data_IF_997189181049
#
_entry.id   IF_997189181049
#
_cell.length_a   1.000
_cell.length_b   1.000
_cell.length_c   1.000
_cell.angle_alpha   90.00
_cell.angle_beta   90.00
_cell.angle_gamma   90.00
#
_symmetry.space_group_name_H-M   'P 1'
#
loop_
_entity.id
_entity.type
_entity.pdbx_description
1 polymer ?
#
# COMPACT_ATOMS: atom_id res chain seq x y z
N UNK A 1 -17.04 19.70 12.14
CA UNK A 1 -16.23 19.98 10.76
C UNK A 1 -17.24 19.26 9.37
N UNK A 2 -16.53 20.27 8.72
CA UNK A 2 -17.22 19.99 7.01
C UNK A 2 -16.72 18.93 6.50
N UNK A 3 -17.97 17.96 6.73
CA UNK A 3 -17.86 16.62 6.12
C UNK A 3 -17.28 16.30 4.21
N UNK A 4 -15.86 15.86 3.95
CA UNK A 4 -15.43 15.81 2.99
C UNK A 4 -15.43 14.56 2.51
N UNK A 5 -15.49 14.18 1.02
CA UNK A 5 -15.50 12.49 0.41
C UNK A 5 -13.82 12.72 0.07
N UNK A 6 -13.36 11.39 0.41
CA UNK A 6 -11.63 11.21 0.34
C UNK A 6 -11.99 9.65 -0.57
N UNK A 7 -10.96 9.56 -1.34
CA UNK A 7 -10.48 8.69 -1.98
C UNK A 7 -9.31 8.32 -1.79
N UNK A 8 -8.79 7.10 -1.81
CA UNK A 8 -8.02 6.18 -1.55
C UNK A 8 -7.38 5.20 -2.84
N UNK A 9 -6.63 5.23 -3.52
CA UNK A 9 -6.24 4.48 -4.50
C UNK A 9 -5.49 3.51 -4.33
N UNK A 10 -5.50 2.15 -4.35
CA UNK A 10 -4.77 0.95 -4.35
C UNK A 10 -4.19 0.30 -5.29
N UNK A 11 -3.75 -1.15 -4.84
CA UNK A 11 -3.08 -2.12 -5.90
C UNK A 11 -4.58 -2.54 -6.25
N UNK A 12 -5.35 -2.75 -7.30
CA UNK A 12 -6.17 -3.89 -8.28
C UNK A 12 -6.30 -5.04 -7.41
N UNK A 13 -7.63 -5.67 -6.77
CA UNK A 13 -7.93 -6.39 -6.07
C UNK A 13 -7.80 -6.98 -4.57
N UNK A 14 -7.29 -5.68 -4.08
CA UNK A 14 -7.09 -5.38 -2.67
C UNK A 14 -8.11 -4.24 -2.44
N UNK A 15 -8.65 -3.84 -2.74
CA UNK A 15 -9.94 -3.14 -2.09
C UNK A 15 -10.88 -3.40 -1.10
N UNK A 16 -10.45 -4.64 -0.38
CA UNK A 16 -11.38 -4.91 0.24
C UNK A 16 -10.12 -4.86 1.91
N UNK A 17 -8.99 -5.30 1.58
CA UNK A 17 -7.76 -4.96 2.70
C UNK A 17 -8.15 -3.92 3.00
N UNK A 18 -7.78 -2.39 2.06
CA UNK A 18 -7.82 -0.89 2.31
C UNK A 18 -9.26 -1.13 2.95
N UNK A 19 -10.45 -0.93 2.60
CA UNK A 19 -11.88 -0.94 3.11
C UNK A 19 -11.69 -1.14 4.28
N UNK A 20 -11.45 -2.31 4.76
CA UNK A 20 -11.18 -2.81 6.43
C UNK A 20 -10.60 -1.61 7.39
N UNK A 21 -9.13 -1.26 6.71
CA UNK A 21 -7.64 -0.35 7.19
C UNK A 21 -9.10 1.25 7.87
N UNK A 22 -9.52 1.10 6.63
CA UNK A 22 -10.81 2.49 6.60
C UNK A 22 -11.80 2.84 7.64
N UNK A 23 -12.21 1.40 7.49
CA UNK A 23 -13.50 1.12 8.97
C UNK A 23 -12.71 0.91 10.42
N UNK A 24 -11.60 0.65 10.38
CA UNK A 24 -10.93 0.55 11.31
C UNK A 24 -10.65 1.62 11.93
N UNK A 25 -9.73 2.57 11.11
CA UNK A 25 -10.39 3.95 11.72
C UNK A 25 -11.52 4.93 11.60
N UNK A 26 -11.94 4.10 12.01
CA UNK A 26 -13.14 4.75 12.27
C UNK A 26 -14.29 5.39 11.03
N UNK A 27 -14.03 5.78 9.86
CA UNK A 27 -14.70 6.37 8.91
C UNK A 27 -15.49 5.32 7.74
N UNK A 28 -16.83 6.10 7.66
CA UNK A 28 -17.55 5.36 6.69
C UNK A 28 -17.45 4.96 4.97
N UNK A 29 -17.23 4.35 4.45
CA UNK A 29 -17.45 3.84 2.96
C UNK A 29 -18.56 4.85 2.06
N UNK A 30 -18.35 5.44 1.23
CA UNK A 30 -18.92 5.92 0.32
C UNK A 30 -19.05 4.99 -0.63
N UNK A 31 -17.73 4.97 -1.51
CA UNK A 31 -17.82 3.86 -2.49
C UNK A 31 -16.39 2.88 -2.72
N UNK A 32 -16.49 1.46 -3.43
CA UNK A 32 -15.85 0.80 -3.29
C UNK A 32 -15.48 0.43 -5.06
N UNK A 33 -14.93 0.75 -6.02
CA UNK A 33 -14.19 0.52 -6.96
C UNK A 33 -13.25 0.19 -7.28
N UNK A 34 -13.02 -0.95 -8.85
CA UNK A 34 -11.72 -1.36 -9.04
C UNK A 34 -10.60 -0.52 -8.41
N UNK A 35 -9.35 -0.70 -7.45
CA UNK A 35 -7.94 0.10 -7.45
C UNK A 35 -8.16 1.24 -6.67
N UNK A 36 -9.45 1.09 -5.85
CA UNK A 36 -9.92 2.69 -5.24
C UNK A 36 -11.33 2.63 -4.03
N UNK A 37 -10.79 2.64 -3.48
CA UNK A 37 -12.32 3.18 -2.32
C UNK A 37 -12.42 4.28 -1.50
N UNK A 38 -13.17 4.87 -2.34
CA UNK A 38 -13.95 6.31 -1.01
C UNK A 38 -14.47 6.57 0.07
N UNK A 39 -14.54 7.46 0.42
CA UNK A 39 -15.02 6.84 1.96
C UNK A 39 -15.06 8.72 2.77
N UNK A 40 -16.28 8.94 3.99
CA UNK A 40 -16.27 10.06 4.51
C UNK A 40 -15.61 10.37 5.32
N UNK A 41 -15.35 11.42 5.68
CA UNK A 41 -14.28 12.29 6.74
C UNK A 41 -14.16 13.79 6.58
N UNK A 42 -13.20 14.50 7.35
CA UNK A 42 -13.28 15.72 7.53
C UNK A 42 -11.41 15.98 7.56
N UNK A 43 -11.25 17.14 8.42
CA UNK A 43 -9.70 17.36 7.91
C UNK A 43 -8.79 16.88 8.86
N UNK A 44 -9.13 16.38 9.85
CA UNK A 44 -8.48 14.97 10.88
C UNK A 44 -8.61 13.65 10.12
N UNK A 45 -9.54 13.54 9.24
CA UNK A 45 -9.50 12.26 8.23
C UNK A 45 -8.74 12.24 7.18
N UNK A 46 -7.98 13.50 6.92
CA UNK A 46 -7.20 13.76 5.74
C UNK A 46 -5.81 13.18 6.48
N UNK A 47 -5.72 13.67 7.76
CA UNK A 47 -4.61 13.52 8.43
C UNK A 47 -4.52 12.20 9.00
N UNK A 48 -4.94 11.41 9.28
CA UNK A 48 -5.28 9.84 9.86
C UNK A 48 -4.92 9.19 8.85
N UNK A 49 -5.58 9.28 7.32
CA UNK A 49 -5.32 8.45 6.50
C UNK A 49 -4.23 8.34 5.76
N UNK A 50 -3.40 9.76 5.70
CA UNK A 50 -2.17 9.91 5.10
C UNK A 50 -1.28 9.08 5.94
N UNK A 51 -1.42 9.27 7.39
CA UNK A 51 -0.50 8.62 8.63
C UNK A 51 -0.54 6.99 8.78
N UNK A 52 -2.00 6.32 8.72
CA UNK A 52 -1.93 4.97 8.97
C UNK A 52 -2.29 4.18 8.18
N UNK A 53 -2.79 4.49 7.08
CA UNK A 53 -3.54 3.74 5.98
C UNK A 53 -2.02 2.38 5.34
N UNK A 54 -2.04 1.71 5.59
CA UNK A 54 -1.22 0.88 5.08
C UNK A 54 -0.89 0.29 3.36
N UNK A 55 -1.94 0.26 3.03
CA UNK A 55 -2.18 -0.41 1.83
C UNK A 55 -2.91 0.63 0.78
N UNK A 56 -2.99 1.91 1.26
CA UNK A 56 -3.73 2.71 0.52
C UNK A 56 -1.94 3.36 -0.43
N UNK A 57 -1.92 3.71 -1.61
CA UNK A 57 -0.90 4.50 -3.04
C UNK A 57 -0.68 5.87 -2.30
N UNK A 58 -2.29 6.80 -2.10
CA UNK A 58 -2.59 8.19 -1.90
C UNK A 58 -3.83 8.20 -0.80
N UNK A 59 -4.14 9.46 -0.19
CA UNK A 59 -5.14 10.01 -0.42
C UNK A 59 -5.25 11.31 -0.84
N UNK A 60 -6.63 11.27 -1.70
CA UNK A 60 -7.30 12.28 -2.58
C UNK A 60 -8.56 13.06 -1.67
N UNK A 61 -8.61 14.71 -1.64
CA UNK A 61 -9.56 15.01 -2.01
C UNK A 61 -10.40 14.81 -2.84
N UNK A 62 -11.64 14.62 -2.83
CA UNK A 62 -12.75 14.25 -4.10
C UNK A 62 -13.16 15.75 -3.99
N UNK A 63 -13.21 16.67 -4.90
CA UNK A 63 -13.59 17.61 -5.64
C UNK A 63 -15.08 17.40 -6.47
N UNK A 64 -15.55 16.54 -7.37
CA UNK A 64 -16.21 15.68 -7.39
C UNK A 64 -16.14 15.21 -8.88
N UNK A 65 -17.47 14.70 -9.25
CA UNK A 65 -17.39 13.96 -10.47
C UNK A 65 -18.53 13.93 -11.20
N UNK A 66 -18.76 14.04 -12.77
CA UNK A 66 -19.29 14.28 -13.85
C UNK A 66 -19.18 13.42 -14.65
N UNK A 67 -19.87 13.31 -15.39
CA UNK A 67 -20.02 12.54 -17.19
C UNK A 67 -19.28 13.71 -18.12
N UNK A 68 -18.61 13.03 -19.20
CA UNK A 68 -17.60 14.35 -20.15
C UNK A 68 -17.48 13.02 -21.56
N UNK A 69 -17.92 13.38 -22.29
CA UNK A 69 -17.91 12.30 -23.95
C UNK A 69 -17.01 13.29 -24.90
N UNK A 70 -16.97 14.24 -24.46
CA UNK A 70 -15.90 15.49 -25.19
C UNK A 70 -15.53 16.41 -24.53
N UNK A 71 -14.37 17.23 -25.43
CA UNK A 71 -13.59 18.24 -24.54
C UNK A 71 -14.62 19.52 -23.78
N UNK A 72 -15.71 19.76 -25.00
CA UNK A 72 -16.25 20.46 -23.88
C UNK A 72 -17.20 20.51 -23.08
N UNK A 73 -17.40 19.37 -23.06
CA UNK A 73 -18.07 19.00 -21.55
C UNK A 73 -17.20 18.93 -20.21
N UNK A 74 -16.03 18.11 -20.76
CA UNK A 74 -15.22 18.31 -20.00
C UNK A 74 -14.68 19.50 -19.41
N UNK A 75 -14.36 20.70 -20.11
CA UNK A 75 -13.79 21.71 -20.00
C UNK A 75 -14.88 22.35 -19.36
N UNK A 76 -16.51 22.60 -19.41
CA UNK A 76 -17.27 23.47 -18.97
C UNK A 76 -17.69 22.58 -17.14
N UNK A 77 -17.42 21.08 -17.22
CA UNK A 77 -18.09 20.65 -16.22
C UNK A 77 -16.86 20.82 -15.08
N UNK A 78 -16.04 20.91 -15.64
CA UNK A 78 -14.51 21.04 -14.67
C UNK A 78 -14.10 22.48 -14.03
N UNK A 79 -14.59 23.67 -14.75
CA UNK A 79 -15.17 25.08 -14.93
C UNK A 79 -16.77 25.11 -13.85
N UNK A 80 -17.41 24.29 -13.88
CA UNK A 80 -18.40 24.29 -12.89
C UNK A 80 -18.07 23.76 -11.24
N UNK A 81 -17.02 23.21 -11.28
CA UNK A 81 -17.03 23.02 -9.99
C UNK A 81 -16.21 24.07 -9.02
N UNK A 82 -16.34 23.86 -8.05
CA UNK A 82 -16.27 25.05 -6.85
C UNK A 82 -14.44 24.89 -6.53
N UNK A 83 -13.40 25.31 -7.16
CA UNK A 83 -12.20 25.08 -6.58
C UNK A 83 -11.64 25.82 -5.81
N UNK A 84 -12.25 27.23 -5.85
CA UNK A 84 -12.19 28.42 -4.48
C UNK A 84 -12.14 27.75 -2.84
N UNK A 85 -13.01 26.44 -2.91
CA UNK A 85 -13.51 25.80 -1.58
C UNK A 85 -12.24 25.09 -1.15
N UNK A 86 -11.40 25.24 -2.02
CA UNK A 86 -10.11 24.06 -1.58
C UNK A 86 -8.86 24.87 -2.27
N UNK A 87 -8.12 25.39 -3.10
CA UNK A 87 -7.37 26.11 -3.22
C UNK A 87 -7.77 27.65 -2.96
N UNK A 88 -6.94 28.47 -2.43
CA UNK A 88 -6.96 30.16 -2.08
C UNK A 88 -5.92 30.38 -3.79
N UNK A 89 -6.21 31.60 -3.61
CA UNK A 89 -5.89 32.95 -5.06
C UNK A 89 -4.28 32.57 -5.16
N UNK A 90 -3.31 32.21 -4.36
CA UNK A 90 -1.99 32.41 -4.46
C UNK A 90 -1.72 30.53 -4.54
N UNK A 91 -2.61 29.51 -4.30
CA UNK A 91 -1.96 28.44 -4.14
C UNK A 91 -1.88 27.96 -5.85
N UNK A 92 -0.88 26.90 -5.80
CA UNK A 92 0.06 26.48 -6.58
C UNK A 92 -0.58 25.26 -7.85
N UNK A 93 -1.49 25.41 -8.63
CA UNK A 93 -2.42 24.42 -9.23
C UNK A 93 -1.90 23.52 -10.61
N UNK A 94 -2.15 22.37 -10.55
CA UNK A 94 -1.91 22.14 -11.78
C UNK A 94 -2.91 20.40 -12.26
N UNK A 95 -2.76 19.76 -13.19
CA UNK A 95 -3.02 18.32 -13.28
C UNK A 95 -2.07 17.49 -13.20
N UNK A 96 -1.87 16.73 -12.23
CA UNK A 96 -0.35 16.01 -11.99
C UNK A 96 -1.08 14.77 -12.92
N UNK A 97 -2.17 14.29 -13.18
CA UNK A 97 -2.45 13.11 -13.47
C UNK A 97 -3.68 12.82 -14.00
N UNK A 98 -3.68 12.18 -15.23
CA UNK A 98 -5.34 12.03 -16.10
C UNK A 98 -4.81 10.24 -16.17
N UNK A 99 -5.46 9.58 -15.73
CA UNK A 99 -5.84 8.43 -16.61
C UNK A 99 -7.27 7.86 -16.92
N UNK A 100 -7.48 7.60 -18.33
CA UNK A 100 -8.95 6.78 -19.06
C UNK A 100 -8.60 5.58 -18.96
N UNK A 101 -9.76 4.71 -19.14
CA UNK A 101 -10.03 3.88 -19.15
C UNK A 101 -11.55 3.10 -19.76
N UNK A 102 -11.82 2.82 -20.83
CA UNK A 102 -12.88 2.46 -21.99
C UNK A 102 -13.94 4.23 -21.71
N UNK A 103 -13.11 5.21 -22.22
CA UNK A 103 -13.96 6.29 -22.05
C UNK A 103 -13.72 7.15 -23.64
N UNK A 104 -14.42 7.80 -24.26
CA UNK A 104 -14.51 8.26 -25.49
C UNK A 104 -13.15 9.58 -25.16
N UNK A 105 -12.52 9.88 -24.32
CA UNK A 105 -11.28 10.77 -23.68
C UNK A 105 -10.57 9.91 -23.11
N UNK A 106 -9.97 9.34 -24.30
CA UNK A 106 -8.37 8.59 -23.98
C UNK A 106 -7.34 9.35 -23.98
N UNK A 107 -6.79 10.59 -24.03
CA UNK A 107 -5.70 11.29 -24.64
C UNK A 107 -5.31 12.00 -22.90
N UNK A 108 -4.45 11.42 -22.09
CA UNK A 108 -3.65 12.31 -20.91
C UNK A 108 -3.72 13.50 -20.89
N UNK A 109 -2.72 13.88 -21.87
CA UNK A 109 -1.85 14.83 -21.81
C UNK A 109 -3.18 16.11 -22.42
N UNK A 110 -4.04 15.84 -23.11
CA UNK A 110 -5.53 16.53 -23.63
C UNK A 110 -6.29 16.53 -22.18
N UNK A 111 -6.61 15.86 -22.08
CA UNK A 111 -7.32 15.84 -20.90
C UNK A 111 -6.85 17.04 -19.57
N UNK A 112 -5.60 16.72 -19.45
CA UNK A 112 -5.12 17.29 -18.70
C UNK A 112 -4.51 19.09 -18.89
N UNK A 113 -4.47 19.13 -19.81
CA UNK A 113 -4.50 20.68 -20.86
C UNK A 113 -5.76 21.43 -20.65
N UNK A 114 -7.06 20.36 -21.25
CA UNK A 114 -8.08 21.09 -21.10
C UNK A 114 -8.40 21.44 -20.05
N UNK A 115 -8.77 20.02 -18.36
CA UNK A 115 -9.15 21.26 -17.05
C UNK A 115 -7.88 21.85 -16.20
N UNK A 116 -6.74 22.01 -16.65
CA UNK A 116 -6.19 22.95 -16.19
C UNK A 116 -6.48 24.51 -16.39
N UNK A 117 -6.72 24.52 -17.90
CA UNK A 117 -7.54 25.68 -18.60
C UNK A 117 -9.00 26.47 -17.79
N UNK A 118 -9.57 25.33 -17.96
CA UNK A 118 -11.05 25.29 -17.24
C UNK A 118 -10.79 25.60 -15.81
N UNK A 119 -9.62 24.95 -14.64
CA UNK A 119 -9.49 25.53 -13.53
C UNK A 119 -9.06 27.14 -13.68
N UNK A 120 -8.10 27.52 -14.14
CA UNK A 120 -7.92 28.99 -14.30
C UNK A 120 -8.77 29.52 -14.63
N UNK A 121 -9.69 29.40 -15.58
CA UNK A 121 -10.96 30.34 -16.06
C UNK A 121 -12.14 30.56 -14.82
N UNK A 122 -12.17 29.78 -14.16
CA UNK A 122 -13.02 29.34 -13.09
C UNK A 122 -12.69 30.32 -11.62
N UNK A 123 -10.95 29.89 -11.82
CA UNK A 123 -10.33 30.68 -10.29
C UNK A 123 -10.05 32.56 -11.17
N UNK A 124 -10.17 33.14 -12.34
CA UNK A 124 -10.08 33.90 -12.53
C UNK A 124 -11.19 34.53 -12.50
N UNK A 125 -12.03 33.98 -12.50
CA UNK A 125 -13.49 34.76 -12.06
C UNK A 125 -14.03 34.54 -11.03
N UNK A 126 -13.58 33.72 -10.22
CA UNK A 126 -13.95 34.18 -8.48
C UNK A 126 -13.10 34.86 -8.17
N UNK A 127 -11.42 35.00 -8.23
CA UNK A 127 -10.54 35.86 -7.31
C UNK A 127 -10.57 37.13 -8.12
N UNK A 128 -11.36 37.38 -9.35
CA UNK A 128 -11.06 38.56 -10.05
C UNK A 128 -9.68 38.71 -10.37
N UNK A 129 -9.22 38.20 -10.79
CA UNK A 129 -7.34 37.97 -11.26
C UNK A 129 -7.20 37.74 -12.36
N UNK A 130 -6.26 38.17 -13.45
CA UNK A 130 -6.27 37.88 -14.48
C UNK A 130 -5.29 36.81 -14.72
N UNK A 131 -4.02 37.06 -13.66
CA UNK A 131 -2.76 36.19 -13.18
C UNK A 131 -2.40 35.54 -11.85
N UNK A 132 -2.14 34.63 -11.82
CA UNK A 132 -2.09 33.52 -10.31
C UNK A 132 -0.38 33.51 -9.88
N UNK A 133 -0.11 33.86 -8.98
CA UNK A 133 1.41 34.24 -8.59
C UNK A 133 1.85 32.79 -8.12
N UNK A 134 1.12 31.97 -7.89
CA UNK A 134 1.23 30.61 -7.76
C UNK A 134 2.79 30.07 -6.58
N UNK A 135 2.82 31.16 -5.81
CA UNK A 135 3.73 31.31 -4.51
C UNK A 135 3.53 30.68 -2.91
N UNK A 136 2.03 30.01 -3.56
CA UNK A 136 1.74 29.17 -2.18
C UNK A 136 1.46 28.33 -1.84
N UNK A 137 0.72 27.26 -1.43
CA UNK A 137 1.12 25.75 -1.24
C UNK A 137 0.76 25.22 -2.49
N UNK A 138 1.26 24.10 -2.58
CA UNK A 138 0.97 22.82 -4.03
C UNK A 138 -0.57 22.33 -3.76
N UNK A 139 -1.25 22.22 -5.21
CA UNK A 139 -2.76 21.49 -4.91
C UNK A 139 -2.64 20.75 -6.10
N UNK A 140 -1.78 19.25 -6.54
CA UNK A 140 -1.68 18.70 -7.29
C UNK A 140 -2.95 18.06 -7.66
N UNK A 141 -3.89 18.12 -8.79
CA UNK A 141 -5.02 17.84 -9.35
C UNK A 141 -5.03 16.08 -9.80
N UNK A 142 -5.58 15.17 -9.35
CA UNK A 142 -5.85 14.02 -9.97
C UNK A 142 -7.43 13.49 -10.47
N UNK A 143 -7.14 12.91 -11.95
CA UNK A 143 -8.15 12.52 -13.06
C UNK A 143 -8.22 11.28 -13.21
N UNK A 144 -9.52 10.17 -12.84
CA UNK A 144 -9.58 9.36 -13.36
C UNK A 144 -10.90 9.42 -13.97
N UNK A 145 -11.03 8.87 -15.59
CA UNK A 145 -11.70 8.91 -16.63
C UNK A 145 -12.14 7.43 -16.45
N UNK A 146 -13.24 6.46 -15.79
CA UNK A 146 -13.87 5.24 -16.33
C UNK A 146 -15.51 5.51 -16.74
N UNK A 147 -15.46 4.76 -18.36
CA UNK A 147 -16.59 5.20 -18.96
C UNK A 147 -17.47 5.98 -19.36
N UNK A 148 -16.85 6.97 -19.20
CA UNK A 148 -17.00 8.60 -19.40
C UNK A 148 -17.16 9.48 -18.23
N UNK A 149 -17.36 8.94 -16.97
CA UNK A 149 -17.28 9.62 -15.60
C UNK A 149 -15.68 9.29 -15.21
N UNK A 150 -15.90 11.64 -15.13
CA UNK A 150 -14.47 12.11 -14.22
C UNK A 150 -14.96 12.05 -13.31
N UNK A 151 -13.67 11.75 -12.65
CA UNK A 151 -13.60 11.54 -11.05
C UNK A 151 -12.22 12.20 -10.86
N UNK A 152 -12.54 13.32 -10.13
CA UNK A 152 -11.44 14.42 -9.43
C UNK A 152 -11.26 14.74 -8.39
N UNK A 153 -9.98 14.58 -7.70
CA UNK A 153 -9.15 14.60 -6.40
C UNK A 153 -8.38 15.49 -6.62
N UNK A 154 -7.96 16.36 -5.47
CA UNK A 154 -6.39 16.75 -4.95
C UNK A 154 -6.10 15.95 -4.31
N UNK A 155 -4.20 15.73 -4.70
CA UNK A 155 -3.80 15.19 -3.62
C UNK A 155 -3.00 15.47 -2.45
N UNK A 156 -3.63 14.62 -1.43
CA UNK A 156 -3.08 15.42 -0.37
C UNK A 156 -2.08 14.91 0.19
N UNK A 157 -1.50 13.76 -0.49
CA UNK A 157 -0.29 12.90 -0.05
C UNK A 157 1.09 13.55 -0.57
N UNK A 158 1.09 13.99 -1.60
CA UNK A 158 2.23 14.25 -2.37
C UNK A 158 3.50 13.39 -3.26
N UNK A 159 4.26 12.54 -2.28
CA UNK A 159 5.13 11.71 -2.60
C UNK A 159 3.89 10.55 -2.39
N UNK A 160 4.56 9.25 -3.31
CA UNK A 160 3.16 8.17 -3.30
C UNK A 160 3.47 7.37 -1.24
N UNK A 161 2.76 6.79 -1.31
CA UNK A 161 2.75 5.92 0.19
C UNK A 161 3.55 5.02 0.51
N UNK A 162 3.83 4.28 -1.07
CA UNK A 162 4.62 3.49 -0.50
C UNK A 162 5.77 3.61 -0.51
N UNK A 163 6.64 4.88 -0.68
CA UNK A 163 7.63 5.42 0.19
C UNK A 163 7.63 6.18 1.83
N UNK A 164 7.47 4.91 2.13
CA UNK A 164 7.73 5.11 4.02
C UNK A 164 8.84 6.40 4.65
N UNK A 165 10.03 6.04 4.07
CA UNK A 165 11.16 7.31 4.17
C UNK A 165 12.12 5.98 4.42
N UNK A 166 11.88 4.37 4.71
CA UNK A 166 12.86 3.88 5.52
C UNK A 166 13.73 3.39 4.36
N UNK A 167 13.72 3.07 2.75
CA UNK A 167 13.92 2.70 1.84
C UNK A 167 15.15 3.73 1.28
N UNK A 168 16.57 3.79 1.77
CA UNK A 168 17.45 4.80 0.85
C UNK A 168 18.21 4.21 -0.38
N UNK A 169 18.03 2.78 -0.24
CA UNK A 169 18.63 2.23 -1.16
C UNK A 169 17.61 1.03 -1.42
N UNK A 170 16.96 0.60 -2.85
CA UNK A 170 16.66 -0.34 -3.57
C UNK A 170 17.49 -1.50 -4.39
N UNK A 171 17.42 -2.46 -4.25
CA UNK A 171 17.46 -3.53 -5.16
C UNK A 171 17.15 -4.06 -6.60
N UNK A 172 17.28 -4.41 -7.44
CA UNK A 172 16.18 -4.31 -8.75
C UNK A 172 14.81 -5.04 -8.34
N UNK A 173 14.10 -4.17 -8.82
CA UNK A 173 12.62 -4.28 -8.71
C UNK A 173 12.07 -4.77 -7.83
N UNK A 174 12.20 -4.36 -6.27
CA UNK A 174 11.46 -4.66 -4.96
C UNK A 174 10.26 -4.39 -5.19
N UNK A 175 9.44 -5.71 -4.11
CA UNK A 175 7.82 -5.10 -4.09
C UNK A 175 7.73 -4.19 -3.59
N UNK A 176 6.27 -2.76 -4.05
CA UNK A 176 6.02 -1.95 -3.05
C UNK A 176 5.63 -2.26 -1.81
N UNK A 177 5.86 -1.17 -0.73
CA UNK A 177 5.70 -1.74 0.63
C UNK A 177 4.08 -1.58 1.20
N UNK A 178 3.64 -0.84 0.14
CA UNK A 178 1.83 -0.81 0.29
C UNK A 178 1.37 -2.00 -0.10
N UNK A 179 2.10 -2.34 -1.48
CA UNK A 179 1.69 -4.09 -1.94
C UNK A 179 2.05 -4.94 -0.66
N UNK A 180 3.54 -5.19 0.08
CA UNK A 180 4.01 -6.31 0.93
C UNK A 180 2.71 -6.35 1.72
N UNK A 181 2.22 -4.68 2.40
CA UNK A 181 1.56 -4.51 3.79
C UNK A 181 -0.04 -5.45 3.56
N UNK A 182 -0.28 -4.95 2.29
CA UNK A 182 -1.57 -5.72 1.92
C UNK A 182 -1.31 -7.34 1.62
N UNK A 183 -0.18 -7.76 1.27
CA UNK A 183 -0.56 -9.37 1.16
C UNK A 183 -0.51 -9.71 2.58
N UNK A 184 0.79 -9.16 3.75
CA UNK A 184 0.60 -9.82 4.96
C UNK A 184 -0.76 -9.66 5.23
N UNK A 185 -1.22 -8.73 5.22
CA UNK A 185 -2.99 -8.47 5.70
C UNK A 185 -3.85 -8.97 5.14
N UNK A 186 -3.65 -10.30 4.42
CA UNK A 186 -4.47 -10.79 3.47
C UNK A 186 -4.30 -11.99 4.01
N UNK A 187 -3.14 -12.67 4.84
CA UNK A 187 -2.93 -13.72 5.44
C UNK A 187 -3.52 -14.28 6.70
N UNK A 188 -3.56 -15.05 7.38
CA UNK A 188 -4.00 -15.27 8.63
C UNK A 188 -2.97 -14.92 9.55
N UNK A 189 -1.53 -14.28 9.47
CA UNK A 189 -0.72 -13.98 10.26
C UNK A 189 -1.10 -13.44 11.11
N UNK A 190 -0.60 -13.65 12.26
CA UNK A 190 -0.64 -12.55 13.53
C UNK A 190 0.82 -12.72 14.66
N UNK A 191 0.97 -12.01 15.03
CA UNK A 191 2.20 -11.21 15.58
C UNK A 191 2.88 -12.87 16.89
N UNK A 192 2.00 -13.57 17.16
CA UNK A 192 2.20 -14.62 18.10
C UNK A 192 2.59 -15.67 17.30
N UNK A 193 3.13 -15.44 15.89
CA UNK A 193 3.71 -16.84 14.89
C UNK A 193 4.64 -16.03 14.58
N UNK A 194 5.28 -17.09 13.84
CA UNK A 194 6.65 -16.71 13.52
C UNK A 194 5.90 -16.65 11.44
N UNK A 195 6.91 -15.61 11.14
CA UNK A 195 7.38 -15.11 9.84
C UNK A 195 8.86 -15.17 9.55
N UNK A 196 8.40 -16.09 8.32
CA UNK A 196 9.76 -15.94 7.49
C UNK A 196 9.52 -15.59 6.13
N UNK A 197 10.81 -14.88 5.48
CA UNK A 197 10.67 -14.62 4.17
C UNK A 197 12.11 -15.00 3.49
N UNK A 198 12.43 -15.93 2.89
CA UNK A 198 13.06 -16.66 2.53
C UNK A 198 14.05 -16.11 1.62
N UNK A 199 13.28 -15.13 0.74
CA UNK A 199 14.34 -14.80 -0.64
C UNK A 199 13.78 -12.83 -0.15
N UNK A 200 14.43 -12.38 1.12
CA UNK A 200 13.74 -11.12 1.78
C UNK A 200 14.34 -9.89 0.93
N UNK A 201 15.21 -9.95 0.17
CA UNK A 201 16.06 -8.85 -0.67
C UNK A 201 16.20 -7.83 0.37
N UNK A 202 16.01 -7.10 0.12
CA UNK A 202 16.14 -5.33 0.46
C UNK A 202 14.93 -5.09 2.25
N UNK A 203 14.88 -6.35 2.35
CA UNK A 203 13.77 -6.35 3.79
C UNK A 203 12.40 -6.17 3.68
N UNK A 204 11.86 -5.86 2.69
CA UNK A 204 9.92 -4.99 2.40
C UNK A 204 9.67 -6.15 3.78
N UNK A 205 9.05 -7.30 2.90
CA UNK A 205 7.81 -8.34 4.04
C UNK A 205 8.69 -8.39 5.23
N UNK A 206 9.82 -8.52 5.61
CA UNK A 206 9.91 -8.23 7.20
C UNK A 206 9.90 -7.32 8.10
N UNK A 207 9.81 -6.14 7.19
CA UNK A 207 9.77 -4.90 7.77
C UNK A 207 8.49 -4.12 8.01
N UNK A 208 7.67 -4.18 6.67
CA UNK A 208 6.27 -4.10 7.12
C UNK A 208 5.83 -4.84 8.20
N UNK A 209 5.85 -6.16 7.80
CA UNK A 209 5.52 -7.11 9.49
C UNK A 209 5.57 -6.76 10.74
N UNK A 210 6.66 -5.92 11.14
CA UNK A 210 7.15 -5.66 12.30
C UNK A 210 6.70 -4.29 12.37
N UNK A 211 6.47 -3.52 11.71
CA UNK A 211 5.71 -2.18 11.63
C UNK A 211 4.49 -2.79 11.86
N UNK A 212 3.57 -3.33 11.33
CA UNK A 212 2.62 -3.75 11.43
C UNK A 212 2.02 -4.35 12.96
N UNK A 213 2.72 -5.95 13.46
CA UNK A 213 3.12 -6.13 15.23
C UNK A 213 3.28 -4.69 15.78
N UNK A 214 4.16 -4.22 15.39
CA UNK A 214 4.32 -3.18 16.66
C UNK A 214 3.64 -2.10 16.24
N UNK A 215 2.29 -1.96 15.28
CA UNK A 215 1.78 -0.98 15.16
C UNK A 215 2.23 0.35 14.90
N UNK A 216 3.25 0.34 14.30
CA UNK A 216 3.91 1.83 13.90
C UNK A 216 3.05 1.84 12.46
N UNK A 217 2.71 3.16 12.58
CA UNK A 217 1.77 3.92 11.38
C UNK A 217 3.36 3.96 10.32
N UNK A 218 2.51 3.72 8.95
CA UNK A 218 3.57 3.95 8.01
C UNK A 218 3.82 5.54 7.77
N UNK A 219 2.88 6.59 8.09
CA UNK A 219 2.94 8.05 7.37
C UNK A 219 4.52 8.42 8.56
N UNK A 220 4.63 8.50 9.21
CA UNK A 220 5.34 8.75 11.02
C UNK A 220 6.76 9.56 10.05
N UNK A 221 7.49 8.60 9.34
CA UNK A 221 8.34 9.14 8.88
C UNK A 221 8.61 9.72 7.51
N UNK A 222 7.68 10.89 7.18
CA UNK A 222 7.21 11.41 5.96
C UNK A 222 6.82 12.99 6.05
N UNK A 223 6.81 13.67 5.07
CA UNK A 223 5.51 14.80 5.02
C UNK A 223 4.49 14.74 3.91
N UNK A 224 3.65 15.22 4.15
CA UNK A 224 2.67 15.29 3.19
C UNK A 224 2.40 16.75 1.99
N UNK A 225 1.96 16.72 1.51
CA UNK A 225 1.66 17.88 0.55
C UNK A 225 0.75 18.59 1.01
N UNK A 226 -0.32 18.38 2.30
CA UNK A 226 -1.69 18.80 2.43
C UNK A 226 -1.42 19.35 4.27
N UNK A 227 0.25 19.16 4.49
CA UNK A 227 0.26 19.82 5.53
C UNK A 227 0.77 21.61 5.19
N UNK A 228 0.83 21.73 4.15
CA UNK A 228 0.92 22.81 3.85
C UNK A 228 -0.70 23.70 3.48
N UNK A 229 -1.38 23.15 3.82
CA UNK A 229 -3.05 23.39 3.21
C UNK A 229 -3.56 24.11 4.57
N UNK A 230 -2.91 25.18 4.96
CA UNK A 230 -3.96 25.62 6.22
C UNK A 230 -4.99 25.94 6.44
N UNK A 231 -5.61 27.11 5.30
CA UNK A 231 -6.74 26.63 5.16
C UNK A 231 -7.88 25.35 5.12
N UNK A 232 -7.49 24.57 5.08
CA UNK A 232 -8.65 23.12 4.84
C UNK A 232 -7.96 22.37 6.34
N UNK A 233 -6.70 22.90 7.02
CA UNK A 233 -6.38 21.69 7.54
C UNK A 233 -5.38 22.33 8.36
N UNK A 234 -5.82 22.95 9.67
CA UNK A 234 -5.30 23.05 10.85
C UNK A 234 -3.93 22.69 11.21
N UNK A 235 -2.70 23.14 11.15
CA UNK A 235 -1.52 22.28 11.74
C UNK A 235 -1.64 21.15 12.72
N UNK A 236 -2.38 22.07 14.16
CA UNK A 236 -2.94 21.19 15.34
C UNK A 236 -2.93 19.56 14.92
N UNK A 237 -3.85 19.51 13.94
CA UNK A 237 -4.66 18.10 13.31
C UNK A 237 -3.39 16.95 13.43
N UNK A 238 -1.94 17.92 12.16
CA UNK A 238 -0.93 16.65 11.86
C UNK A 238 -0.58 16.41 13.22
N UNK A 239 -0.29 17.20 13.94
CA UNK A 239 0.61 17.47 15.11
C UNK A 239 -0.23 16.29 16.55
N UNK A 240 -1.51 16.13 16.31
CA UNK A 240 -2.53 15.54 17.61
C UNK A 240 -2.21 14.16 16.41
N UNK A 241 -2.54 14.01 15.38
CA UNK A 241 -2.46 12.75 14.64
C UNK A 241 -1.23 11.98 14.73
N UNK A 242 0.25 12.74 14.71
CA UNK A 242 1.27 12.09 15.28
C UNK A 242 2.01 11.37 16.33
N UNK A 243 1.20 12.36 17.25
CA UNK A 243 0.97 12.26 18.68
C UNK A 243 -0.01 10.73 18.87
N UNK A 244 -1.17 10.75 18.89
CA UNK A 244 -1.66 9.41 18.46
C UNK A 244 -1.17 8.29 18.10
N UNK A 245 -0.63 8.85 16.90
CA UNK A 245 0.22 7.47 16.36
C UNK A 245 1.68 7.07 16.96
N UNK A 246 1.88 7.63 18.19
CA UNK A 246 3.24 7.41 18.91
C UNK A 246 2.68 7.02 20.12
N UNK A 247 1.64 7.32 20.68
CA UNK A 247 1.08 6.50 21.98
C UNK A 247 0.45 5.19 21.58
N UNK A 248 0.19 4.64 20.54
CA UNK A 248 -0.47 3.33 19.49
C UNK A 248 0.81 2.32 19.38
N UNK A 249 2.06 2.89 19.46
CA UNK A 249 3.10 1.96 19.15
C UNK A 249 3.28 1.41 20.58
N UNK A 250 3.64 -0.32 20.04
CA UNK A 250 3.84 -1.20 21.23
C UNK A 250 4.89 -1.56 21.04
N UNK A 251 5.87 -0.59 22.31
CA UNK A 251 7.74 -0.86 22.77
C UNK A 251 7.91 -2.13 22.73
N UNK A 252 6.95 -3.11 23.69
CA UNK A 252 7.11 -3.95 24.17
C UNK A 252 7.10 -5.09 23.68
N UNK A 253 6.58 -5.08 22.29
CA UNK A 253 5.98 -6.11 21.60
C UNK A 253 7.32 -7.17 21.43
N UNK A 254 6.46 -8.55 21.92
CA UNK A 254 7.90 -9.46 21.29
C UNK A 254 7.25 -10.31 20.13
N UNK A 255 7.68 -10.32 18.94
CA UNK A 255 7.47 -11.05 17.71
C UNK A 255 9.10 -12.18 17.18
N UNK A 256 8.55 -13.12 16.43
CA UNK A 256 9.31 -13.85 15.68
C UNK A 256 9.23 -13.59 14.15
N UNK A 257 10.28 -12.71 13.86
CA UNK A 257 10.14 -12.16 11.99
C UNK A 257 11.35 -12.54 11.52
N UNK A 258 12.03 -13.58 10.36
CA UNK A 258 12.93 -13.55 10.44
C UNK A 258 13.07 -13.61 8.78
N UNK A 259 13.93 -13.06 7.51
CA UNK A 259 14.45 -12.54 6.43
C UNK A 259 15.96 -13.08 6.30
N UNK A 260 15.77 -14.08 5.04
CA UNK A 260 17.06 -14.37 4.43
C UNK A 260 17.04 -14.07 3.07
N UNK A 261 18.24 -14.02 2.49
CA UNK A 261 18.57 -13.98 1.28
C UNK A 261 20.18 -15.17 1.33
N UNK A 262 20.43 -15.35 -0.30
CA UNK A 262 21.90 -15.95 -0.21
C UNK A 262 22.65 -14.47 -0.86
N UNK A 263 22.28 -13.21 -0.80
CA UNK A 263 23.34 -12.53 -1.04
C UNK A 263 23.34 -11.73 -0.18
N UNK A 264 24.38 -12.05 0.83
CA UNK A 264 25.02 -11.35 2.03
C UNK A 264 25.21 -9.64 2.07
N UNK A 265 25.30 -9.27 0.71
CA UNK A 265 25.13 -7.41 0.32
C UNK A 265 23.92 -7.22 0.75
N UNK A 266 22.68 -8.02 0.41
CA UNK A 266 21.19 -7.57 -0.30
C UNK A 266 20.70 -7.62 1.79
N UNK A 267 21.20 -8.72 2.66
CA UNK A 267 21.27 -8.91 3.45
C UNK A 267 21.79 -7.58 4.63
N UNK A 268 22.99 -6.70 4.17
CA UNK A 268 23.31 -5.42 4.99
C UNK A 268 21.73 -4.01 4.42
N UNK A 269 22.12 -4.30 2.79
CA UNK A 269 20.50 -3.46 2.77
C UNK A 269 19.49 -3.29 3.57
N UNK A 270 18.76 -5.15 3.79
CA UNK A 270 17.92 -5.23 4.64
C UNK A 270 17.66 -5.06 6.05
N UNK A 271 19.22 -5.17 6.78
CA UNK A 271 19.38 -4.36 8.53
C UNK A 271 19.48 -2.78 8.69
N UNK A 272 19.95 -2.32 7.50
CA UNK A 272 19.70 -0.61 7.28
C UNK A 272 18.32 -0.39 7.04
N UNK A 273 17.69 -0.65 5.61
CA UNK A 273 16.44 -0.70 5.88
C UNK A 273 15.55 -0.59 7.28
N UNK A 274 15.40 -1.73 7.94
CA UNK A 274 14.94 -1.66 8.77
C UNK A 274 15.37 -1.15 10.02
N UNK A 275 16.87 -0.63 10.69
CA UNK A 275 16.96 0.77 11.24
C UNK A 275 16.51 1.49 11.25
N UNK A 276 16.39 2.31 10.04
CA UNK A 276 16.11 3.17 9.24
C UNK A 276 14.31 3.31 9.89
N UNK A 277 13.65 2.17 9.48
CA UNK A 277 12.32 1.49 10.29
C UNK A 277 12.29 1.91 11.53
N UNK A 278 13.04 1.59 12.33
CA UNK A 278 13.13 1.32 13.85
C UNK A 278 12.59 0.11 14.06
N UNK A 279 12.95 -1.02 13.37
CA UNK A 279 12.41 -1.84 13.82
C UNK A 279 13.48 -3.17 13.61
N UNK A 280 14.67 -3.10 13.69
CA UNK A 280 15.76 -3.94 13.81
C UNK A 280 15.65 -4.77 14.76
N UNK A 281 15.72 -4.21 15.29
CA UNK A 281 15.18 -5.48 16.70
C UNK A 281 14.60 -6.75 16.80
N UNK A 282 13.24 -6.51 15.74
CA UNK A 282 12.17 -7.16 15.91
C UNK A 282 11.98 -8.13 14.65
N UNK A 283 13.16 -7.79 14.12
CA UNK A 283 13.72 -8.92 12.62
C UNK A 283 15.33 -9.61 12.80
N UNK A 284 15.05 -10.85 12.54
CA UNK A 284 16.58 -11.46 12.20
C UNK A 284 17.12 -11.53 11.12
N UNK A 285 18.02 -11.15 10.66
CA UNK A 285 18.30 -11.38 8.94
C UNK A 285 19.62 -11.94 8.97
N UNK A 286 19.64 -12.83 8.22
CA UNK A 286 20.60 -13.69 7.74
C UNK A 286 20.90 -14.38 6.27
N UNK A 287 22.09 -14.51 5.75
CA UNK A 287 22.67 -14.43 5.13
C UNK A 287 22.02 -15.91 4.80
N UNK A 288 21.35 -16.86 3.91
CA UNK A 288 21.04 -18.04 3.86
C UNK A 288 20.37 -18.72 2.60
N UNK A 289 20.69 -19.87 2.03
CA UNK A 289 20.37 -19.98 0.92
C UNK A 289 18.83 -21.36 1.36
N UNK A 290 18.07 -20.84 0.46
CA UNK A 290 16.53 -21.45 0.60
C UNK A 290 16.73 -22.84 1.08
N UNK A 291 17.79 -23.77 0.12
CA UNK A 291 17.35 -25.20 0.24
C UNK A 291 18.21 -25.52 1.54
N UNK A 292 18.53 -24.76 2.51
CA UNK A 292 19.16 -25.08 4.22
C UNK A 292 17.79 -24.07 4.91
N UNK A 293 16.31 -24.23 3.84
CA UNK A 293 15.38 -23.39 5.38
C UNK A 293 15.00 -24.57 6.19
N UNK A 294 15.06 -24.70 7.47
CA UNK A 294 14.85 -25.24 8.21
C UNK A 294 14.59 -24.63 9.52
N UNK A 295 13.06 -25.21 10.20
CA UNK A 295 12.58 -24.22 11.60
C UNK A 295 11.73 -25.36 12.36
N UNK A 296 12.96 -25.00 13.93
CA UNK A 296 11.89 -26.17 14.93
C UNK A 296 10.48 -25.87 15.43
N UNK A 297 9.75 -24.40 15.24
CA UNK A 297 8.60 -23.96 15.27
C UNK A 297 7.67 -24.84 14.50
N UNK A 298 6.84 -25.10 14.83
CA UNK A 298 5.68 -25.43 14.15
C UNK A 298 4.28 -24.32 13.37
N UNK A 299 3.55 -24.35 12.77
CA UNK A 299 2.60 -23.45 12.37
C UNK A 299 2.96 -21.83 11.77
N UNK A 300 4.08 -22.06 11.35
CA UNK A 300 4.98 -21.02 11.29
C UNK A 300 4.03 -20.35 9.37
N UNK A 301 4.58 -19.52 9.06
CA UNK A 301 4.30 -18.84 7.99
C UNK A 301 5.74 -18.21 6.83
N UNK A 302 5.95 -18.61 5.50
CA UNK A 302 6.41 -18.07 4.98
C UNK A 302 5.46 -17.04 3.93
N UNK A 303 5.92 -15.65 3.86
CA UNK A 303 5.24 -14.67 2.98
C UNK A 303 6.91 -13.64 2.56
N UNK A 304 6.43 -14.42 1.08
CA UNK A 304 7.80 -14.33 0.59
C UNK A 304 7.35 -13.66 -1.47
N UNK A 305 8.73 -13.01 -1.92
CA UNK A 305 8.06 -13.04 -3.03
C UNK A 305 9.52 -13.33 -3.59
N UNK A 306 9.91 -14.72 -3.98
CA UNK A 306 10.98 -15.46 -5.01
C UNK A 306 11.12 -14.54 -6.35
N UNK A 307 12.16 -14.62 -6.47
CA UNK A 307 12.67 -14.35 -8.37
C UNK A 307 11.84 -14.75 -9.43
N UNK A 308 11.01 -14.70 -10.21
CA UNK A 308 10.38 -14.85 -10.85
C UNK A 308 11.06 -14.39 -12.72
N UNK A 309 12.70 -13.94 -12.96
CA UNK A 309 12.87 -14.18 -14.19
C UNK A 309 12.78 -12.98 -15.10
N UNK A 310 13.14 -11.31 -14.38
CA UNK A 310 12.50 -10.78 -15.42
C UNK A 310 13.85 -10.54 -16.12
N UNK A 311 15.27 -11.41 -16.10
CA UNK A 311 16.06 -11.24 -17.73
C UNK A 311 15.73 -12.96 -17.82
N UNK A 312 16.35 -12.79 -19.35
CA UNK A 312 16.20 -14.17 -20.03
C UNK A 312 17.51 -15.38 -19.60
N UNK A 313 18.19 -14.76 -18.57
CA UNK A 313 19.49 -15.37 -18.01
C UNK A 313 19.40 -16.41 -16.71
N UNK A 314 18.01 -15.39 -16.18
CA UNK A 314 17.61 -15.65 -14.38
C UNK A 314 16.57 -16.75 -15.00
N UNK A 315 16.08 -16.87 -16.07
CA UNK A 315 14.84 -18.24 -16.14
C UNK A 315 15.32 -19.44 -16.64
N UNK A 316 16.88 -19.44 -16.04
CA UNK A 316 17.21 -20.70 -16.54
C UNK A 316 16.97 -21.69 -15.13
N UNK A 317 17.13 -21.08 -14.26
CA UNK A 317 17.85 -21.43 -13.00
C UNK A 317 16.77 -21.57 -11.64
N UNK A 318 15.19 -20.18 -12.42
CA UNK A 318 14.17 -21.10 -11.70
C UNK A 318 13.75 -22.13 -11.50
N UNK A 319 13.72 -22.77 -12.18
CA UNK A 319 13.15 -24.40 -12.41
C UNK A 319 13.65 -25.22 -10.47
N UNK A 320 15.28 -24.95 -10.79
CA UNK A 320 15.71 -25.77 -9.34
C UNK A 320 15.62 -25.08 -8.21
N UNK A 321 15.55 -23.39 -8.46
CA UNK A 321 15.57 -22.77 -7.40
C UNK A 321 13.86 -23.41 -6.30
N UNK A 322 12.84 -23.20 -7.59
CA UNK A 322 11.37 -23.22 -7.06
C UNK A 322 11.32 -24.63 -6.67
N UNK A 323 12.39 -25.65 -6.82
CA UNK A 323 12.16 -26.84 -7.10
C UNK A 323 12.88 -26.74 -5.39
N UNK A 324 13.72 -26.29 -4.78
CA UNK A 324 14.63 -26.52 -3.75
C UNK A 324 13.68 -25.79 -2.83
N UNK A 325 13.32 -24.17 -3.17
CA UNK A 325 11.93 -24.07 -1.98
C UNK A 325 10.50 -24.82 -1.43
N UNK A 326 10.13 -25.72 -2.85
CA UNK A 326 9.23 -26.86 -2.20
C UNK A 326 9.59 -27.93 -1.67
N UNK A 327 11.20 -28.35 -1.89
CA UNK A 327 11.45 -29.43 -0.54
C UNK A 327 11.60 -29.27 0.75
N UNK A 328 12.70 -27.74 0.81
CA UNK A 328 12.26 -27.21 2.05
C UNK A 328 11.16 -27.08 3.11
N UNK A 329 10.22 -26.39 2.21
CA UNK A 329 9.23 -26.48 2.44
C UNK A 329 8.16 -27.68 2.70
N UNK A 330 7.96 -28.80 2.63
CA UNK A 330 7.71 -29.87 2.62
C UNK A 330 8.32 -30.16 4.15
N UNK A 331 9.67 -29.76 4.57
CA UNK A 331 10.07 -30.12 5.93
C UNK A 331 9.81 -29.58 7.04
N UNK A 332 8.88 -28.65 6.93
CA UNK A 332 8.59 -27.39 7.68
C UNK A 332 6.99 -28.04 8.08
N UNK A 333 7.13 -28.26 9.51
CA UNK A 333 5.92 -29.30 10.30
C UNK A 333 4.82 -27.75 10.58
N UNK A 334 3.43 -28.09 9.74
CA UNK A 334 2.32 -27.06 9.63
C UNK A 334 2.26 -25.95 9.75
N UNK A 335 3.32 -25.59 8.48
CA UNK A 335 3.89 -24.11 8.00
C UNK A 335 2.93 -24.19 7.16
N UNK A 336 2.37 -22.65 6.51
CA UNK A 336 2.16 -21.97 5.44
C UNK A 336 3.02 -20.99 4.87
N UNK A 337 2.11 -21.12 3.70
CA UNK A 337 3.43 -20.88 2.59
C UNK A 337 2.32 -19.64 1.42
N UNK A 338 2.73 -18.52 1.10
CA UNK A 338 2.39 -17.11 0.80
C UNK A 338 3.00 -16.54 -0.53
N UNK A 339 3.20 -16.85 -1.60
CA UNK A 339 4.17 -16.62 -2.73
C UNK A 339 3.34 -15.66 -3.63
N UNK A 340 4.25 -15.04 -3.38
CA UNK A 340 3.88 -13.79 -4.71
C UNK A 340 4.97 -13.61 -6.34
N UNK A 341 4.17 -14.14 -7.69
CA UNK A 341 5.00 -14.28 -8.36
C UNK A 341 4.40 -13.95 -9.51
N UNK A 342 5.26 -14.22 -10.69
CA UNK A 342 4.66 -13.60 -11.76
C UNK A 342 5.29 -15.21 -13.10
N UNK A 343 5.78 -16.01 -12.19
CA UNK A 343 6.34 -17.25 -12.97
C UNK A 343 5.54 -18.11 -12.96
N UNK A 344 5.32 -18.53 -14.98
CA UNK A 344 3.54 -19.65 -14.85
C UNK A 344 3.85 -20.60 -14.37
N UNK A 345 5.22 -21.68 -13.83
CA UNK A 345 5.59 -22.78 -13.55
C UNK A 345 5.71 -23.18 -12.01
N UNK A 346 5.70 -22.27 -11.80
CA UNK A 346 6.20 -22.04 -10.31
C UNK A 346 5.14 -23.10 -9.21
N UNK A 347 4.04 -23.51 -9.61
CA UNK A 347 2.93 -24.23 -8.68
C UNK A 347 3.84 -25.67 -9.09
N UNK A 348 4.13 -26.26 -10.05
CA UNK A 348 4.89 -27.23 -10.84
C UNK A 348 6.15 -27.62 -10.18
N UNK A 349 7.00 -26.20 -10.21
CA UNK A 349 8.45 -26.65 -9.72
C UNK A 349 8.78 -26.51 -7.93
N UNK A 350 7.44 -25.73 -7.55
CA UNK A 350 7.33 -25.96 -6.13
C UNK A 350 6.96 -27.40 -6.02
N UNK A 351 6.26 -27.92 -6.56
CA UNK A 351 5.89 -29.22 -6.44
C UNK A 351 4.42 -29.64 -5.47
N UNK A 352 3.66 -28.56 -5.25
CA UNK A 352 2.47 -28.55 -4.68
C UNK A 352 1.53 -27.49 -5.35
N UNK A 353 0.44 -28.07 -5.81
CA UNK A 353 -0.80 -27.12 -6.10
C UNK A 353 -1.02 -26.22 -5.17
N UNK A 354 -1.49 -24.86 -5.22
CA UNK A 354 -1.78 -24.17 -4.41
C UNK A 354 -3.35 -24.18 -3.99
N UNK A 355 -3.27 -24.10 -2.87
CA UNK A 355 -4.86 -24.21 -2.09
C UNK A 355 -6.16 -23.44 -2.78
N UNK A 356 -5.33 -22.14 -2.55
CA UNK A 356 -5.98 -20.44 -3.50
C UNK A 356 -4.95 -20.11 -4.08
N UNK A 357 -5.12 -19.10 -5.15
CA UNK A 357 -4.19 -17.99 -5.54
C UNK A 357 -5.26 -16.79 -6.14
N UNK A 358 -4.78 -15.94 -6.22
CA UNK A 358 -5.10 -14.62 -6.02
C UNK A 358 -4.41 -13.76 -7.37
N UNK A 359 -5.02 -13.70 -8.16
CA UNK A 359 -3.82 -12.57 -9.48
C UNK A 359 -4.32 -11.12 -8.83
N UNK A 360 -2.80 -10.65 -8.65
CA UNK A 360 -2.71 -9.13 -8.27
C UNK A 360 -1.71 -8.76 -9.63
N UNK A 361 -1.64 -7.53 -10.02
CA UNK A 361 -0.42 -6.63 -10.41
C UNK A 361 0.66 -5.87 -9.15
N UNK A 362 2.08 -6.40 -9.67
CA UNK A 362 3.09 -5.20 -9.22
C UNK A 362 3.30 -4.44 -10.20
N UNK A 363 3.17 -2.87 -10.47
CA UNK A 363 3.37 -2.39 -10.99
C UNK A 363 2.32 -2.93 -12.45
N UNK A 364 2.94 -3.32 -13.88
CA UNK A 364 2.75 -3.46 -14.73
C UNK A 364 2.43 -4.69 -14.90
N UNK A 365 3.11 -5.53 -14.08
CA UNK A 365 3.58 -6.87 -14.06
C UNK A 365 2.51 -7.92 -13.36
N UNK A 366 1.44 -8.80 -14.44
CA UNK A 366 0.93 -9.86 -13.49
C UNK A 366 1.49 -10.56 -13.12
N UNK A 367 1.00 -10.95 -11.82
CA UNK A 367 1.60 -11.87 -11.00
C UNK A 367 0.39 -12.80 -10.02
N UNK A 368 0.50 -13.47 -9.68
CA UNK A 368 -0.28 -14.59 -8.80
C UNK A 368 -0.58 -14.42 -7.22
N UNK A 369 -0.72 -14.73 -6.54
CA UNK A 369 -0.44 -14.77 -4.71
C UNK A 369 -1.06 -16.04 -4.38
N UNK A 370 -0.15 -16.86 -4.30
CA UNK A 370 -0.01 -18.55 -4.07
C UNK A 370 -0.19 -18.76 -2.61
N UNK A 371 -1.29 -19.45 -2.39
CA UNK A 371 -1.57 -20.10 -0.93
C UNK A 371 -1.62 -21.08 -0.61
N UNK A 372 -0.29 -21.74 -0.25
CA UNK A 372 -0.21 -23.51 0.75
C UNK A 372 -0.36 -23.55 1.47
N UNK A 373 -1.32 -23.27 2.09
CA UNK A 373 -1.93 -23.80 3.75
C UNK A 373 -1.42 -24.98 3.85
N UNK A 374 -1.21 -24.40 5.63
CA UNK A 374 -0.67 -25.66 6.63
C UNK A 374 -2.16 -25.81 7.55
N UNK A 375 -2.06 -26.86 8.24
CA UNK A 375 -2.90 -26.94 9.35
C UNK A 375 -3.03 -26.02 10.04
N UNK A 376 -4.05 -25.87 10.55
CA UNK A 376 -4.32 -25.03 12.12
C UNK A 376 -4.01 -25.31 13.03
N UNK A 377 -3.68 -24.57 14.19
CA UNK A 377 -3.03 -24.97 15.44
C UNK A 377 -4.00 -25.78 16.09
N UNK A 378 -3.91 -26.09 17.50
CA UNK A 378 -5.14 -26.84 17.95
C UNK A 378 -5.79 -25.84 18.86
N UNK A 379 -6.88 -25.69 18.62
CA UNK A 379 -7.55 -24.51 19.62
C UNK A 379 -7.27 -25.17 21.05
N UNK A 380 -6.47 -23.93 21.84
CA UNK A 380 -5.92 -24.31 23.54
C UNK A 380 -7.68 -24.83 23.91
N UNK A 381 -7.25 -26.10 24.32
CA UNK A 381 -7.97 -26.95 24.75
C UNK A 381 -8.51 -26.46 26.19
N UNK A 382 -9.76 -26.38 26.26
CA UNK A 382 -10.36 -25.98 27.52
C UNK A 382 -10.19 -27.07 28.56
N UNK A 383 -8.62 -27.34 28.94
CA UNK A 383 -8.36 -28.26 29.81
C UNK A 383 -8.61 -27.99 31.26
N UNK A 384 -8.94 -28.70 31.73
CA UNK A 384 -9.43 -29.04 32.91
C UNK A 384 -11.06 -28.85 33.20
N UNK A 385 -11.98 -29.41 32.73
CA UNK A 385 -13.44 -29.45 33.90
C UNK A 385 -13.71 -31.76 33.68
N UNK A 386 -12.70 -32.57 33.98
CA UNK A 386 -12.29 -33.78 33.94
C UNK A 386 -11.95 -34.68 35.00
N UNK A 387 -11.32 -33.93 36.00
CA UNK A 387 -11.11 -34.52 37.20
C UNK A 387 -11.48 -34.07 38.60
N UNK A 388 -12.79 -33.87 38.48
CA UNK A 388 -13.37 -34.29 40.21
C UNK A 388 -14.96 -34.46 39.91
N UNK A 389 -14.97 -35.94 39.96
CA UNK A 389 -15.71 -36.87 39.57
C UNK A 389 -15.36 -38.25 39.57
N UNK A 390 -15.02 -38.57 40.36
CA UNK A 390 -14.47 -40.21 40.97
C UNK A 390 -13.99 -39.89 42.34
#
# INVERSE_FOLDING_TARGET
MKKMELIAPCHFGLEAVLKREILDLGYDISEVEDGRVGFWGDAEAICRANIFLRTAERVLLKVGSFKATSYEELFENTRALDWENYIPENGKFWVAKAASVKSKLFSPSDIQSVMKKAMVRRMQQKYQVEWFAEDGAAYPVRVFLKKDVVTVGIDTSGVSLHKRGYREVSGKAPITETLAAALIMLTPWHKDRILVDPFCGSGTFPIEAAMIAANIAPGMNRSFTAEEWTNLIPKKLWYETVNEANELINVDIEVDIQGYDVDGSVIMIARRNAREAGVDHLIHFQERDVKDLSHPKKYGFIITNPPYGERLEDKKDLPALYKAFGESFKNLDSWSAYMITSYEDAERYFGRKADRNRKIYNGMLKTYFYQFLGPKPPKAGRASDRQEKK
#
